data_IF_989855137324
#
_entry.id   IF_989855137324
#
_cell.length_a   1.000
_cell.length_b   1.000
_cell.length_c   1.000
_cell.angle_alpha   90.00
_cell.angle_beta   90.00
_cell.angle_gamma   90.00
#
_symmetry.space_group_name_H-M   'P 1'
#
loop_
_entity.id
_entity.type
_entity.pdbx_description
1 polymer ?
#
# COMPACT_ATOMS: atom_id res chain seq x y z
N UNK A 1 -6.70 -5.32 3.05
CA UNK A 1 -5.78 -4.11 3.28
C UNK A 1 -5.66 -3.01 2.66
N UNK A 2 -5.64 -1.73 2.80
CA UNK A 2 -5.54 -0.43 2.44
C UNK A 2 -4.14 0.51 2.91
N UNK A 3 -3.60 0.84 1.45
CA UNK A 3 -2.55 0.88 1.42
C UNK A 3 -2.68 3.16 1.37
N UNK A 4 -2.33 3.86 2.49
CA UNK A 4 -2.55 5.18 2.03
C UNK A 4 -0.91 5.75 2.29
N UNK A 5 -1.15 6.81 1.13
CA UNK A 5 0.34 7.84 1.11
C UNK A 5 0.13 9.38 1.25
N UNK A 6 1.05 9.81 2.36
CA UNK A 6 1.07 11.19 2.14
C UNK A 6 2.18 11.70 1.80
N UNK A 7 1.90 12.81 1.16
CA UNK A 7 3.42 13.95 0.49
C UNK A 7 3.64 14.70 1.34
N UNK A 8 4.85 14.72 2.26
CA UNK A 8 5.49 16.03 2.23
C UNK A 8 6.95 16.36 1.34
N UNK A 9 6.63 16.01 0.07
CA UNK A 9 7.50 16.56 -0.89
C UNK A 9 6.79 17.92 -1.01
N UNK A 10 8.24 18.34 -1.73
CA UNK A 10 7.85 19.82 -2.50
C UNK A 10 8.19 19.19 -4.01
N UNK A 11 8.25 18.42 -4.77
CA UNK A 11 8.43 17.98 -5.80
C UNK A 11 7.33 17.40 -5.78
N UNK A 12 6.17 17.33 -7.28
CA UNK A 12 4.97 16.96 -8.12
C UNK A 12 5.67 15.40 -7.91
N UNK A 13 4.96 14.24 -7.48
CA UNK A 13 5.33 12.95 -8.29
C UNK A 13 3.95 12.05 -8.29
N UNK A 14 4.32 11.17 -8.78
CA UNK A 14 3.00 9.61 -8.96
C UNK A 14 3.27 8.75 -7.91
N UNK A 15 2.55 7.44 -7.94
CA UNK A 15 3.10 6.29 -7.24
C UNK A 15 1.79 5.34 -7.93
N UNK A 16 2.53 4.12 -8.24
CA UNK A 16 1.70 3.17 -8.82
C UNK A 16 2.00 2.21 -7.93
N UNK A 17 1.00 1.49 -7.29
CA UNK A 17 0.52 0.21 -6.18
C UNK A 17 0.60 -1.08 -6.85
N UNK A 18 1.18 -2.09 -6.81
CA UNK A 18 1.35 -3.38 -7.13
C UNK A 18 0.84 -4.36 -5.97
N UNK A 19 -0.18 -5.04 -5.96
CA UNK A 19 -0.03 -6.02 -4.71
C UNK A 19 0.41 -6.99 -4.82
N UNK A 20 0.37 -8.02 -4.03
CA UNK A 20 0.81 -9.51 -4.04
C UNK A 20 0.22 -10.33 -5.35
N UNK A 21 -1.21 -10.05 -5.18
CA UNK A 21 -2.57 -10.92 -6.62
C UNK A 21 -1.84 -10.14 -7.75
N UNK A 22 -1.22 -8.85 -7.96
CA UNK A 22 -0.69 -8.66 -9.25
C UNK A 22 -1.76 -7.23 -9.47
N UNK A 23 -2.85 -7.22 -8.66
CA UNK A 23 -3.72 -5.98 -8.58
C UNK A 23 -2.84 -4.60 -8.33
N UNK A 24 -2.54 -3.68 -9.86
CA UNK A 24 -2.27 -2.38 -10.03
C UNK A 24 -3.17 -1.43 -9.85
N UNK A 25 -2.89 -0.52 -8.95
CA UNK A 25 -3.80 0.97 -9.11
C UNK A 25 -3.36 1.71 -10.33
N UNK A 26 -4.45 2.65 -10.32
CA UNK A 26 -4.03 4.03 -11.26
C UNK A 26 -2.87 4.98 -10.75
N UNK A 27 -2.74 6.14 -11.69
CA UNK A 27 -1.53 6.47 -11.08
C UNK A 27 -2.09 7.44 -9.53
N UNK A 28 -1.73 7.25 -8.63
CA UNK A 28 -1.99 8.28 -7.59
C UNK A 28 -1.10 9.75 -7.56
N UNK A 29 -1.48 10.32 -7.71
CA UNK A 29 -0.93 11.69 -8.27
C UNK A 29 -0.82 12.95 -6.87
N UNK A 30 0.28 13.39 -6.82
CA UNK A 30 0.84 14.31 -5.75
C UNK A 30 1.15 15.30 -5.96
N UNK A 31 0.84 16.30 -6.58
CA UNK A 31 0.82 17.53 -7.23
C UNK A 31 1.71 18.43 -6.34
N UNK A 32 1.40 18.66 -4.91
CA UNK A 32 1.82 19.26 -3.87
C UNK A 32 1.93 18.86 -2.89
N UNK A 33 2.86 19.27 -1.44
CA UNK A 33 2.43 18.84 -0.05
C UNK A 33 1.44 18.97 0.18
N UNK A 34 1.33 17.66 1.27
CA UNK A 34 0.25 17.60 2.44
C UNK A 34 -1.06 16.89 1.60
N UNK A 35 -0.78 16.49 0.25
CA UNK A 35 -2.10 15.64 -0.56
C UNK A 35 -1.86 14.02 -0.36
N UNK A 36 -3.11 13.71 0.24
CA UNK A 36 -3.41 12.13 0.86
C UNK A 36 -4.11 11.15 -0.22
N UNK A 37 -3.44 10.12 -0.94
CA UNK A 37 -4.09 9.52 -1.86
C UNK A 37 -4.46 7.99 -1.31
N UNK A 38 -5.27 7.06 -1.44
CA UNK A 38 -5.43 5.39 -0.94
C UNK A 38 -5.08 4.73 -2.16
N UNK A 39 -4.87 3.62 -1.97
CA UNK A 39 -5.40 2.13 -2.58
C UNK A 39 -5.77 0.80 -2.08
N UNK A 40 -7.02 0.76 -2.38
CA UNK A 40 -8.02 -0.58 -1.80
C UNK A 40 -7.80 -1.71 -2.50
N UNK A 41 -7.00 -2.94 -2.73
CA UNK A 41 -7.49 -3.51 -3.45
C UNK A 41 -8.77 -4.25 -3.19
N UNK A 42 -9.36 -5.00 -4.56
CA UNK A 42 -10.45 -5.36 -4.68
C UNK A 42 -10.44 -6.89 -4.91
N UNK A 43 -9.07 -7.08 -5.16
CA UNK A 43 -9.18 -9.16 -6.14
C UNK A 43 -8.67 -9.51 -4.42
N UNK A 44 -9.11 -11.00 -4.21
CA UNK A 44 -8.65 -12.05 -3.27
C UNK A 44 -7.19 -11.93 -3.03
N UNK A 45 -6.67 -12.49 -1.84
CA UNK A 45 -4.98 -12.56 -1.91
C UNK A 45 -3.69 -11.57 -2.18
N UNK A 46 -4.21 -9.78 -1.70
CA UNK A 46 -4.06 -9.07 -1.53
C UNK A 46 -3.11 -8.74 -0.23
N UNK A 47 -3.96 -9.65 0.85
CA UNK A 47 -3.34 -9.54 2.17
C UNK A 47 -2.06 -9.62 2.75
N UNK A 48 -1.32 -10.26 2.22
CA UNK A 48 -0.14 -11.24 2.28
C UNK A 48 0.78 -11.33 1.02
N UNK A 49 2.15 -11.09 1.44
CA UNK A 49 2.90 -10.84 -0.13
C UNK A 49 3.92 -9.59 -0.88
N UNK A 50 4.80 -9.64 -1.50
CA UNK A 50 5.43 -8.52 -1.78
C UNK A 50 4.69 -7.34 -2.68
N UNK A 51 4.61 -6.05 -1.83
CA UNK A 51 4.12 -5.02 -2.41
C UNK A 51 5.26 -4.04 -3.19
N UNK A 52 4.36 -3.43 -4.07
CA UNK A 52 5.53 -2.84 -4.42
C UNK A 52 4.85 -1.31 -5.13
N UNK A 53 5.66 -0.21 -4.99
CA UNK A 53 5.45 1.29 -5.27
C UNK A 53 6.77 1.60 -6.57
N UNK A 54 5.71 1.43 -7.51
CA UNK A 54 6.17 2.30 -8.52
C UNK A 54 6.16 4.07 -8.63
N UNK A 55 7.36 4.27 -7.91
CA UNK A 55 7.83 5.98 -7.53
C UNK A 55 8.16 6.70 -8.88
N UNK A 56 7.00 7.81 -9.83
CA UNK A 56 7.08 7.90 -10.43
C UNK A 56 7.65 9.54 -10.51
N UNK A 57 8.84 10.51 -10.99
CA UNK A 57 9.06 11.86 -10.90
C UNK A 57 7.87 12.57 -11.97
N UNK A 58 7.15 13.53 -11.88
CA UNK A 58 6.75 14.24 -13.45
C UNK A 58 7.52 15.11 -13.95
N UNK A 59 8.00 15.00 -15.36
CA UNK A 59 8.56 15.57 -15.94
C UNK A 59 7.70 16.04 -17.06
N UNK A 60 8.11 17.19 -17.44
CA UNK A 60 7.13 18.01 -18.41
C UNK A 60 5.40 17.55 -18.10
N UNK A 61 4.60 16.94 -19.68
CA UNK A 61 3.53 16.60 -19.22
C UNK A 61 3.35 15.07 -18.98
N UNK A 62 4.50 14.08 -18.95
CA UNK A 62 4.28 13.07 -18.13
C UNK A 62 4.89 12.39 -17.20
N UNK A 63 5.31 11.65 -16.78
CA UNK A 63 5.70 10.80 -15.16
C UNK A 63 6.88 9.81 -16.37
N UNK A 64 8.06 10.26 -15.50
CA UNK A 64 9.06 8.84 -15.45
C UNK A 64 9.47 8.29 -14.16
N UNK A 65 9.77 6.67 -14.38
CA UNK A 65 9.81 5.93 -13.12
C UNK A 65 11.33 6.22 -12.95
N UNK A 66 11.21 6.71 -11.58
CA UNK A 66 12.71 6.99 -10.97
C UNK A 66 13.32 5.80 -10.00
N UNK A 67 12.35 5.08 -9.36
CA UNK A 67 12.64 3.83 -8.43
C UNK A 67 11.73 3.02 -8.07
N UNK A 68 11.63 1.61 -7.82
CA UNK A 68 10.60 0.84 -7.43
C UNK A 68 11.14 0.29 -5.94
N UNK A 69 9.72 1.12 -4.59
CA UNK A 69 10.50 0.57 -3.42
C UNK A 69 9.53 -1.07 -3.47
N UNK A 70 10.07 -1.97 -2.23
CA UNK A 70 9.26 -3.05 -2.14
C UNK A 70 9.08 -3.09 -0.98
N UNK A 71 7.90 -4.04 -0.26
CA UNK A 71 7.59 -3.77 1.42
C UNK A 71 7.00 -5.53 1.26
N UNK A 72 7.55 -6.12 1.94
CA UNK A 72 6.39 -7.73 2.37
C UNK A 72 5.95 -7.41 3.99
N UNK A 73 4.65 -7.84 3.39
CA UNK A 73 3.22 -7.66 4.43
C UNK A 73 2.74 -8.92 4.60
N UNK A 74 2.57 -8.86 5.87
CA UNK A 74 1.95 -10.43 6.63
C UNK A 74 0.66 -10.28 7.12
N UNK A 75 -0.24 -9.58 7.02
CA UNK A 75 -1.48 -9.15 7.39
C UNK A 75 -2.75 -8.03 6.82
N UNK A 76 -4.10 -7.92 7.57
CA UNK A 76 -4.93 -7.13 7.19
C UNK A 76 -4.94 -6.05 8.19
N UNK A 77 -5.21 -5.09 7.54
CA UNK A 77 -5.15 -3.55 8.33
C UNK A 77 -5.09 -2.72 7.37
N UNK A 78 -5.08 -1.26 7.71
CA UNK A 78 -4.68 0.13 7.20
C UNK A 78 -3.20 0.48 7.40
N UNK A 79 -1.98 1.02 6.46
CA UNK A 79 -1.06 1.73 6.48
C UNK A 79 -1.15 2.94 5.97
N UNK A 80 -0.71 3.85 6.75
CA UNK A 80 0.03 4.59 6.08
C UNK A 80 1.26 5.11 5.95
N UNK A 81 1.67 5.33 4.23
CA UNK A 81 3.20 5.80 4.41
C UNK A 81 3.06 7.21 4.04
N UNK A 82 3.98 7.94 4.55
CA UNK A 82 4.75 9.19 4.48
C UNK A 82 5.83 9.17 3.48
N UNK A 83 6.24 10.12 2.00
CA UNK A 83 6.68 10.28 1.02
C UNK A 83 7.16 11.67 1.01
N UNK A 84 8.80 11.60 1.02
CA UNK A 84 9.55 12.65 1.14
C UNK A 84 10.03 13.29 -0.26
N UNK A 85 10.67 14.69 -0.47
CA UNK A 85 11.64 14.61 -1.49
C UNK A 85 12.57 13.73 -1.69
N UNK A 86 12.56 12.45 -1.41
CA UNK A 86 13.30 11.08 -1.48
C UNK A 86 13.09 10.37 -2.36
N UNK A 87 11.61 10.86 -2.24
CA UNK A 87 10.28 10.04 -2.86
C UNK A 87 10.85 8.76 -1.79
N UNK A 88 10.94 8.09 -1.16
CA UNK A 88 10.84 7.40 -0.02
C UNK A 88 9.72 7.03 0.63
N UNK A 89 8.50 6.25 0.56
CA UNK A 89 7.34 5.95 0.89
C UNK A 89 8.37 5.58 2.54
N UNK A 90 7.68 5.50 3.45
CA UNK A 90 8.45 5.39 4.99
C UNK A 90 7.11 5.25 6.02
N UNK A 91 6.62 3.92 6.21
CA UNK A 91 5.45 3.56 7.08
C UNK A 91 5.25 5.02 8.41
N UNK A 92 4.41 5.47 8.26
CA UNK A 92 3.96 6.45 9.41
C UNK A 92 2.82 6.28 10.26
N UNK A 93 2.28 5.42 9.61
CA UNK A 93 0.91 4.70 10.62
C UNK A 93 0.74 3.36 10.23
N UNK A 94 0.28 2.56 11.45
CA UNK A 94 -0.61 1.01 10.92
C UNK A 94 -1.33 1.12 11.75
N UNK A 95 -2.64 0.34 11.76
CA UNK A 95 -3.97 0.55 12.10
C UNK A 95 -4.70 -1.25 12.09
N UNK A 96 -4.03 -2.45 12.42
CA UNK A 96 -4.31 -3.95 12.41
C UNK A 96 -5.61 -3.82 12.43
N UNK A 97 -6.46 -4.36 11.41
CA UNK A 97 -7.81 -5.63 12.13
C UNK A 97 -6.97 -6.11 13.23
N UNK A 98 -7.05 -5.98 14.34
CA UNK A 98 -7.45 -7.14 15.39
C UNK A 98 -8.69 -8.08 14.77
N UNK A 99 -8.32 -9.19 14.18
CA UNK A 99 -9.44 -10.37 13.96
C UNK A 99 -9.57 -10.78 15.61
N UNK A 100 -10.72 -10.26 16.16
CA UNK A 100 -10.58 -11.43 17.61
C UNK A 100 -11.03 -12.79 16.99
N UNK A 101 -9.64 -13.50 17.10
CA UNK A 101 -9.43 -14.95 17.12
C UNK A 101 -10.66 -15.86 16.09
N UNK A 102 -10.55 -16.05 15.08
CA UNK A 102 -11.28 -16.99 14.47
C UNK A 102 -10.40 -18.05 14.07
N UNK A 103 -9.75 -18.69 15.27
CA UNK A 103 -9.13 -19.50 15.37
C UNK A 103 -9.91 -20.62 16.29
N UNK A 104 -11.17 -20.69 16.55
CA UNK A 104 -12.09 -22.16 16.82
C UNK A 104 -11.44 -22.78 16.03
N UNK A 105 -11.06 -23.93 15.52
CA UNK A 105 -10.31 -25.02 15.45
C UNK A 105 -11.97 -25.58 15.60
N UNK A 106 -12.79 -25.85 14.63
CA UNK A 106 -13.71 -27.25 14.74
C UNK A 106 -13.18 -28.74 14.85
N UNK A 107 -13.25 -28.31 16.25
CA UNK A 107 -13.11 -29.86 17.06
C UNK A 107 -14.36 -30.39 16.63
N UNK A 108 -14.89 -31.25 15.35
CA UNK A 108 -16.20 -32.17 15.68
C UNK A 108 -15.43 -32.87 16.95
N UNK A 109 -16.33 -33.10 17.64
CA UNK A 109 -16.48 -34.24 18.26
C UNK A 109 -16.54 -35.24 17.67
N UNK A 110 -16.05 -36.39 18.37
CA UNK A 110 -16.50 -37.97 18.14
C UNK A 110 -17.77 -38.16 18.28
N UNK A 111 -18.68 -38.87 17.46
CA UNK A 111 -20.07 -39.06 17.93
C UNK A 111 -19.84 -40.64 18.44
N UNK A 112 -19.95 -40.98 19.30
CA UNK A 112 -19.90 -42.44 19.78
C UNK A 112 -21.40 -42.91 19.52
#
# INVERSE_FOLDING_TARGET
IEIGFVSIAKKAFAIRVRAPNEEESEYLEFPEYGRQCYFLPKQPGCGHGCWFFDMYLQEGDGFRLAYTQNIYLDGVGSLVFTVGDDLEARLSSQEFLHLPSACRCFRRKPVD
#
